data_IF_089497144026
#
_entry.id   IF_089497144026
#
_cell.length_a   1.000
_cell.length_b   1.000
_cell.length_c   1.000
_cell.angle_alpha   90.00
_cell.angle_beta   90.00
_cell.angle_gamma   90.00
#
_symmetry.space_group_name_H-M   'P 1'
#
loop_
_entity.id
_entity.type
_entity.pdbx_description
1 polymer ?
#
# COMPACT_ATOMS: atom_id res chain seq x y z
N UNK A 1 -8.74 35.68 -18.38
CA UNK A 1 -8.87 34.54 -18.18
C UNK A 1 -8.08 33.26 -18.09
N UNK A 2 -7.79 32.33 -16.95
CA UNK A 2 -6.20 31.45 -16.44
C UNK A 2 -6.15 31.18 -15.33
N UNK A 3 -7.00 31.49 -14.01
CA UNK A 3 -6.71 31.18 -12.75
C UNK A 3 -7.61 29.96 -12.47
N UNK A 4 -8.36 29.71 -13.05
CA UNK A 4 -8.95 28.22 -12.67
C UNK A 4 -8.93 27.00 -13.03
N UNK A 5 -7.76 26.99 -13.71
CA UNK A 5 -7.32 25.56 -13.71
C UNK A 5 -6.82 24.46 -12.94
N UNK A 6 -6.89 24.82 -11.68
CA UNK A 6 -6.41 23.85 -10.62
C UNK A 6 -7.35 23.30 -9.42
N UNK A 7 -8.77 24.23 -9.80
CA UNK A 7 -9.91 23.63 -9.06
C UNK A 7 -10.78 22.86 -9.59
N UNK A 8 -10.68 21.43 -10.26
CA UNK A 8 -11.30 20.57 -10.76
C UNK A 8 -11.93 19.53 -9.35
N UNK A 9 -13.03 20.58 -8.91
CA UNK A 9 -13.83 19.95 -7.92
C UNK A 9 -13.04 19.00 -6.82
N UNK A 10 -13.45 19.18 -5.61
CA UNK A 10 -12.58 18.65 -4.38
C UNK A 10 -13.70 17.69 -4.37
N UNK A 11 -14.85 17.63 -4.32
CA UNK A 11 -15.78 16.50 -4.76
C UNK A 11 -15.50 15.11 -5.61
N UNK A 12 -15.00 15.77 -7.14
CA UNK A 12 -14.28 14.74 -7.49
C UNK A 12 -12.78 14.02 -6.86
N UNK A 13 -12.07 14.98 -6.96
CA UNK A 13 -10.69 13.64 -5.50
C UNK A 13 -11.03 13.26 -4.69
N UNK A 14 -12.48 13.47 -4.12
CA UNK A 14 -12.66 12.53 -2.90
C UNK A 14 -13.48 11.07 -3.37
N UNK A 15 -14.40 11.51 -4.36
CA UNK A 15 -15.03 10.48 -5.23
C UNK A 15 -13.90 9.09 -5.77
N UNK A 16 -12.67 10.06 -6.01
CA UNK A 16 -11.77 9.17 -7.02
C UNK A 16 -10.86 8.26 -5.27
N UNK A 17 -10.59 8.97 -4.51
CA UNK A 17 -9.96 8.60 -3.45
C UNK A 17 -10.97 7.74 -3.00
N UNK A 18 -12.31 7.46 -2.46
CA UNK A 18 -13.39 6.62 -2.34
C UNK A 18 -13.06 5.17 -3.24
N UNK A 19 -13.07 5.51 -4.24
CA UNK A 19 -13.41 4.71 -5.47
C UNK A 19 -11.87 3.97 -5.34
N UNK A 20 -10.30 4.40 -5.45
CA UNK A 20 -9.58 4.39 -5.27
C UNK A 20 -9.34 2.95 -4.27
N UNK A 21 -9.93 3.55 -2.32
CA UNK A 21 -9.72 2.78 -1.17
C UNK A 21 -10.85 1.62 -1.28
N UNK A 22 -11.27 1.67 -1.79
CA UNK A 22 -12.69 0.02 -2.14
C UNK A 22 -11.63 -0.53 -3.17
N UNK A 23 -11.57 0.16 -4.18
CA UNK A 23 -10.52 -1.09 -5.03
C UNK A 23 -9.43 -1.67 -4.84
N UNK A 24 -8.74 -1.03 -3.73
CA UNK A 24 -7.62 -1.27 -3.23
C UNK A 24 -7.87 -2.11 -1.83
N UNK A 25 -8.35 -1.76 -1.49
CA UNK A 25 -9.60 -2.87 -0.21
C UNK A 25 -8.90 -4.27 0.41
N UNK A 26 -8.78 -4.92 -0.79
CA UNK A 26 -8.22 -6.74 -0.70
C UNK A 26 -6.74 -6.81 -1.21
N UNK A 27 -5.90 -5.93 -1.58
CA UNK A 27 -4.96 -5.67 -1.71
C UNK A 27 -3.94 -5.16 -0.13
N UNK A 28 -4.38 -4.09 0.22
CA UNK A 28 -4.14 -3.46 1.38
C UNK A 28 -4.53 -4.53 2.47
N UNK A 29 -6.03 -4.95 2.82
CA UNK A 29 -6.18 -6.26 4.01
C UNK A 29 -5.05 -7.36 3.89
N UNK A 30 -4.70 -7.88 2.69
CA UNK A 30 -4.22 -8.48 2.52
C UNK A 30 -2.69 -9.22 2.62
N UNK A 31 -2.40 -7.40 1.92
CA UNK A 31 -1.12 -7.35 2.41
C UNK A 31 -0.90 -6.83 3.76
N UNK A 32 -1.28 -6.37 4.75
CA UNK A 32 -1.16 -5.88 6.19
C UNK A 32 -1.10 -7.06 6.86
N UNK A 33 -2.24 -8.22 6.62
CA UNK A 33 -2.23 -9.48 6.95
C UNK A 33 -1.09 -10.51 6.98
N UNK A 34 -0.47 -10.46 5.98
CA UNK A 34 0.85 -10.61 6.08
C UNK A 34 1.70 -10.44 6.54
N UNK A 35 2.21 -9.11 6.53
CA UNK A 35 3.25 -8.12 7.27
C UNK A 35 2.34 -8.40 8.42
N UNK A 36 2.05 -8.23 8.94
CA UNK A 36 1.43 -8.18 10.69
C UNK A 36 2.01 -9.62 11.40
N UNK A 37 1.56 -10.72 10.16
CA UNK A 37 2.34 -12.28 10.57
C UNK A 37 3.75 -12.79 10.37
N UNK A 38 3.95 -11.66 9.77
CA UNK A 38 5.64 -11.94 9.57
C UNK A 38 6.71 -11.18 10.68
N UNK A 39 5.82 -10.33 11.56
CA UNK A 39 6.30 -9.51 12.59
C UNK A 39 5.63 -9.97 13.53
N UNK A 40 4.66 -10.63 13.87
CA UNK A 40 4.30 -10.90 15.12
C UNK A 40 5.52 -11.74 16.39
N UNK A 41 5.63 -11.12 17.23
CA UNK A 41 6.30 -11.35 18.35
C UNK A 41 7.68 -10.81 18.39
N UNK A 42 7.95 -10.10 17.11
CA UNK A 42 9.28 -9.66 17.06
C UNK A 42 9.51 -7.77 17.83
N UNK A 43 10.23 -7.88 18.42
CA UNK A 43 10.11 -6.56 19.50
C UNK A 43 11.16 -5.80 18.47
N UNK A 44 12.06 -6.19 17.02
CA UNK A 44 13.00 -5.31 16.46
C UNK A 44 12.98 -5.48 15.30
N UNK A 45 13.11 -5.04 14.53
CA UNK A 45 13.01 -5.34 12.87
C UNK A 45 14.57 -6.06 12.91
N UNK A 46 14.72 -7.10 12.89
CA UNK A 46 15.87 -7.84 12.41
C UNK A 46 16.34 -8.22 10.99
N UNK A 47 16.91 -9.00 10.72
CA UNK A 47 17.60 -9.48 8.60
C UNK A 47 16.36 -10.52 8.67
N UNK A 48 15.73 -11.28 9.33
CA UNK A 48 14.75 -12.42 10.01
C UNK A 48 14.25 -12.04 8.93
N UNK A 49 13.34 -10.56 10.03
CA UNK A 49 11.73 -10.37 9.51
C UNK A 49 12.16 -9.03 8.02
N UNK A 50 13.56 -8.99 7.79
CA UNK A 50 13.52 -8.35 6.36
C UNK A 50 13.25 -9.48 5.07
N UNK A 51 14.06 -10.58 5.45
CA UNK A 51 14.33 -11.26 4.54
C UNK A 51 12.74 -11.56 4.73
N UNK A 52 11.95 -12.12 5.23
CA UNK A 52 10.37 -12.56 5.14
C UNK A 52 9.26 -10.84 4.70
N UNK A 53 9.92 -9.91 4.90
CA UNK A 53 9.37 -8.84 4.39
C UNK A 53 9.55 -8.98 2.65
N UNK A 54 10.62 -9.09 1.97
CA UNK A 54 10.68 -9.13 0.93
C UNK A 54 10.39 -10.23 -0.02
N UNK A 55 10.20 -11.51 1.10
CA UNK A 55 9.46 -12.74 0.15
C UNK A 55 8.08 -12.19 0.12
N UNK A 56 7.18 -11.49 0.98
CA UNK A 56 6.23 -11.02 1.35
C UNK A 56 5.48 -9.78 -0.21
N UNK A 57 6.38 -9.35 -0.11
CA UNK A 57 6.57 -8.37 -1.31
C UNK A 57 6.62 -8.69 -2.65
N UNK A 58 7.99 -9.35 -2.80
CA UNK A 58 7.89 -10.47 -4.22
C UNK A 58 6.64 -10.95 -5.03
N UNK A 59 6.05 -11.71 -3.61
CA UNK A 59 4.36 -12.58 -3.72
C UNK A 59 3.66 -10.84 -3.99
N UNK A 60 3.74 -10.13 -3.75
CA UNK A 60 2.68 -9.09 -3.74
C UNK A 60 2.64 -8.40 -5.27
N UNK A 61 3.60 -8.87 -5.97
CA UNK A 61 3.44 -8.73 -7.49
C UNK A 61 4.27 -7.43 -7.61
N UNK A 62 5.41 -6.99 -6.55
CA UNK A 62 6.05 -5.69 -6.46
C UNK A 62 7.37 -5.35 -7.30
N UNK A 63 8.26 -6.81 -7.81
CA UNK A 63 9.17 -7.23 -8.38
C UNK A 63 10.24 -6.79 -8.12
N UNK A 64 11.56 -7.55 -8.47
CA UNK A 64 12.89 -7.73 -7.93
C UNK A 64 13.52 -6.01 -7.51
N UNK A 65 13.22 -5.43 -8.51
CA UNK A 65 13.72 -4.28 -8.61
C UNK A 65 13.23 -3.09 -7.94
N UNK A 66 11.99 -3.31 -7.42
CA UNK A 66 11.15 -2.21 -6.26
C UNK A 66 10.84 -2.91 -5.35
N UNK A 67 11.58 -4.14 -5.03
CA UNK A 67 11.12 -4.96 -3.44
C UNK A 67 12.81 -4.63 -3.09
#
# INVERSE_FOLDING_TARGET
MGFFKFFGSKEKVEEQRQALDTGLNKTRSGFLDKLTRAVAGKSTIDDEVLDNLEETLMAADVGVDTT
#
